data_IF_515762937570
#
_entry.id   IF_515762937570
#
_cell.length_a   1.000
_cell.length_b   1.000
_cell.length_c   1.000
_cell.angle_alpha   90.00
_cell.angle_beta   90.00
_cell.angle_gamma   90.00
#
_symmetry.space_group_name_H-M   'P 1'
#
loop_
_entity.id
_entity.type
_entity.pdbx_description
1 polymer ?
#
# COMPACT_ATOMS: atom_id res chain seq x y z
N UNK A 1 0.40 -4.60 -6.82
CA UNK A 1 0.67 -3.58 -5.79
C UNK A 1 -0.70 -2.99 -4.87
N UNK A 2 -1.54 -3.26 -3.70
CA UNK A 2 -1.89 -2.57 -3.21
C UNK A 2 -1.69 -1.95 -1.86
N UNK A 3 -1.37 -0.85 -1.65
CA UNK A 3 -1.08 -0.18 -0.31
C UNK A 3 -1.60 0.70 0.43
N UNK A 4 -2.54 0.08 1.56
CA UNK A 4 -3.50 1.19 1.99
C UNK A 4 -3.51 1.51 3.34
N UNK A 5 -3.59 2.68 3.79
CA UNK A 5 -3.94 3.29 4.72
C UNK A 5 -4.94 2.59 5.68
N UNK A 6 -6.05 1.67 5.02
CA UNK A 6 -6.95 1.21 5.58
C UNK A 6 -6.77 -0.23 6.70
N UNK A 7 -7.90 -0.24 7.48
CA UNK A 7 -7.56 -1.83 8.36
C UNK A 7 -7.18 -2.96 7.44
N UNK A 8 -6.62 -4.43 7.78
CA UNK A 8 -6.80 -5.51 7.02
C UNK A 8 -7.86 -5.85 6.48
N UNK A 9 -9.15 -6.22 7.38
CA UNK A 9 -10.60 -6.03 6.79
C UNK A 9 -10.87 -5.78 5.27
N UNK A 10 -10.76 -4.43 5.58
CA UNK A 10 -11.15 -3.61 4.38
C UNK A 10 -9.92 -3.62 2.80
N UNK A 11 -8.83 -3.88 3.12
CA UNK A 11 -8.02 -4.23 2.15
C UNK A 11 -8.34 -5.41 1.45
N UNK A 12 -8.74 -6.40 2.18
CA UNK A 12 -9.35 -7.82 1.48
C UNK A 12 -10.73 -7.79 0.76
N UNK A 13 -11.59 -7.13 1.54
CA UNK A 13 -13.01 -6.67 0.62
C UNK A 13 -12.37 -6.25 -0.67
N UNK A 14 -11.53 -5.26 -0.59
CA UNK A 14 -10.78 -4.33 -1.96
C UNK A 14 -9.88 -5.60 -2.86
N UNK A 15 -9.78 -6.49 -2.43
CA UNK A 15 -9.07 -7.55 -3.32
C UNK A 15 -10.18 -8.46 -3.64
N UNK A 16 -11.31 -8.85 -3.19
CA UNK A 16 -12.42 -9.69 -3.76
C UNK A 16 -13.41 -8.89 -4.87
N UNK A 17 -13.31 -7.59 -4.72
CA UNK A 17 -13.98 -6.80 -5.40
C UNK A 17 -12.87 -6.48 -6.45
N UNK A 18 -11.53 -5.72 -6.53
CA UNK A 18 -10.83 -5.07 -7.81
C UNK A 18 -9.63 -6.37 -8.27
N UNK A 19 -9.80 -7.83 -7.83
CA UNK A 19 -9.10 -8.89 -8.48
C UNK A 19 -9.49 -10.06 -8.11
N UNK A 20 -10.73 -10.42 -8.25
CA UNK A 20 -11.36 -11.69 -7.83
C UNK A 20 -10.72 -12.95 -8.26
N UNK A 21 -9.80 -12.61 -9.48
CA UNK A 21 -9.33 -14.12 -9.62
C UNK A 21 -7.65 -14.05 -9.73
N UNK A 22 -7.50 -12.89 -8.60
CA UNK A 22 -5.79 -12.89 -8.25
C UNK A 22 -4.72 -12.93 -9.15
N UNK A 23 -5.05 -12.25 -10.50
CA UNK A 23 -4.13 -11.92 -11.41
C UNK A 23 -3.65 -11.05 -11.77
N UNK A 24 -4.04 -9.67 -10.89
CA UNK A 24 -3.28 -8.43 -11.23
C UNK A 24 -2.76 -8.35 -10.11
N UNK A 25 -3.04 -8.44 -8.61
CA UNK A 25 -2.64 -7.67 -7.78
C UNK A 25 -1.81 -8.70 -6.93
N UNK A 26 -0.60 -9.00 -6.94
CA UNK A 26 0.49 -9.87 -6.14
C UNK A 26 0.49 -10.06 -4.47
N UNK A 27 0.36 -8.46 -4.45
CA UNK A 27 0.63 -8.30 -2.66
C UNK A 27 -0.62 -7.02 -2.56
N UNK A 28 -0.65 -7.37 -0.62
CA UNK A 28 -1.76 -6.13 -0.58
C UNK A 28 -1.01 -5.89 0.81
N UNK A 29 -0.75 -4.67 1.03
CA UNK A 29 -0.37 -3.94 2.32
C UNK A 29 -1.32 -3.02 2.99
N UNK A 30 -1.48 -3.56 4.07
CA UNK A 30 -2.54 -2.70 4.67
C UNK A 30 -1.86 -1.43 5.66
N UNK A 31 -2.69 -0.83 6.94
CA UNK A 31 -2.42 0.01 7.93
C UNK A 31 -1.69 -0.46 8.63
N UNK A 32 -1.93 -2.06 9.21
CA UNK A 32 -0.73 -2.34 9.90
C UNK A 32 1.16 -2.75 9.46
N UNK A 33 0.87 -2.54 7.95
CA UNK A 33 1.99 -2.28 7.37
C UNK A 33 2.60 -0.67 7.16
N UNK A 34 2.10 -0.38 7.53
CA UNK A 34 2.70 1.40 7.45
C UNK A 34 3.33 1.67 8.75
N UNK A 35 4.30 2.47 8.18
CA UNK A 35 4.80 3.26 9.75
C UNK A 35 3.71 4.47 10.15
N UNK A 36 3.37 4.34 11.44
CA UNK A 36 2.76 5.32 12.42
C UNK A 36 4.11 6.36 13.30
N UNK A 37 3.93 7.28 12.47
CA UNK A 37 4.15 8.43 13.31
C UNK A 37 3.80 9.88 13.31
N UNK A 38 3.60 10.29 14.81
CA UNK A 38 2.79 11.75 15.05
C UNK A 38 0.87 11.54 14.16
N UNK A 39 1.10 10.14 14.82
CA UNK A 39 -0.67 10.18 14.43
C UNK A 39 -0.85 9.76 12.69
N UNK A 40 -0.01 10.03 12.24
CA UNK A 40 -0.42 9.66 10.89
C UNK A 40 0.34 8.19 10.38
N UNK A 41 -0.20 7.72 8.84
CA UNK A 41 -0.01 6.42 8.70
C UNK A 41 0.92 6.86 7.35
N UNK A 42 2.54 6.44 7.48
CA UNK A 42 2.99 6.34 6.37
C UNK A 42 3.49 5.05 5.18
N UNK A 43 3.19 5.41 3.80
CA UNK A 43 3.09 3.82 3.10
C UNK A 43 4.65 3.78 3.12
N UNK A 44 5.74 3.29 3.37
CA UNK A 44 7.04 3.37 3.38
C UNK A 44 7.12 1.75 1.84
N UNK A 45 7.92 2.49 0.79
CA UNK A 45 7.71 1.74 0.15
C UNK A 45 9.47 0.82 -0.16
N UNK A 46 9.97 1.30 0.66
CA UNK A 46 11.14 -0.12 1.26
C UNK A 46 10.66 -1.46 1.68
N UNK A 47 9.23 -1.41 2.47
CA UNK A 47 8.83 -2.38 2.74
C UNK A 47 8.22 -3.60 1.24
N UNK A 48 8.44 -2.98 0.30
CA UNK A 48 7.68 -3.92 -0.89
C UNK A 48 9.17 -4.38 -1.17
N UNK A 49 10.24 -4.27 -1.04
CA UNK A 49 11.58 -5.72 -1.60
C UNK A 49 11.55 -5.32 -3.18
N UNK A 50 11.46 -4.17 -3.17
CA UNK A 50 11.36 -4.11 -4.64
C UNK A 50 12.59 -2.80 -5.04
N UNK A 51 13.43 -2.99 -6.12
CA UNK A 51 14.12 -1.82 -6.54
C UNK A 51 13.25 -0.48 -7.07
N UNK A 52 13.55 0.44 -6.12
CA UNK A 52 12.49 1.84 -5.99
C UNK A 52 12.97 2.91 -7.07
N UNK A 53 14.25 2.32 -8.01
CA UNK A 53 14.53 2.84 -9.41
C UNK A 53 13.10 2.35 -10.23
N UNK A 54 12.63 1.35 -10.09
CA UNK A 54 11.95 1.15 -10.98
C UNK A 54 10.07 1.22 -10.52
N UNK A 55 9.78 1.57 -9.27
CA UNK A 55 8.87 1.55 -8.56
C UNK A 55 8.36 2.60 -8.86
N UNK A 56 6.75 2.68 -9.25
CA UNK A 56 6.43 4.06 -9.11
C UNK A 56 5.12 3.95 -8.06
N UNK A 57 5.02 4.89 -7.25
CA UNK A 57 3.91 5.21 -6.54
C UNK A 57 2.75 6.09 -6.86
N UNK A 58 1.24 5.43 -6.91
CA UNK A 58 0.47 6.19 -6.84
C UNK A 58 -0.65 6.67 -6.05
N UNK A 59 -0.93 7.99 -5.68
CA UNK A 59 -1.94 7.87 -4.58
C UNK A 59 -2.62 9.05 -4.40
N UNK A 60 -3.78 9.36 -4.75
CA UNK A 60 -4.57 10.79 -4.62
C UNK A 60 -3.81 11.81 -3.21
N UNK A 61 -2.85 11.53 -2.88
CA UNK A 61 -2.07 12.64 -1.46
C UNK A 61 -0.76 12.61 -1.67
N UNK A 62 -0.11 13.49 -1.41
CA UNK A 62 1.75 13.53 -1.35
C UNK A 62 2.14 12.68 0.19
N UNK A 63 1.07 13.12 1.24
CA UNK A 63 1.37 12.44 2.61
C UNK A 63 1.15 10.89 2.56
N UNK A 64 1.12 10.61 2.01
CA UNK A 64 0.93 8.97 1.36
C UNK A 64 2.35 8.41 1.57
N UNK A 65 3.66 9.21 0.78
CA UNK A 65 4.76 8.68 0.69
C UNK A 65 5.92 9.93 1.13
N UNK A 66 6.68 9.69 2.10
CA UNK A 66 7.37 10.75 2.56
C UNK A 66 8.59 10.74 2.21
N UNK A 67 9.56 9.86 1.55
CA UNK A 67 10.27 9.69 0.85
C UNK A 67 9.78 9.11 -0.63
N UNK A 68 10.04 10.12 -1.75
CA UNK A 68 9.47 9.72 -2.77
C UNK A 68 10.94 10.43 -4.08
#
# INVERSE_FOLDING_TARGET
FIYTTAKKDYAKKLLEVLDPKKKLIRLCLSQQDCVCSQGCYWKDLTQLGRDLARTVALDHTMQGFPAQ
#
